data_IF_942920627324
#
_entry.id   IF_942920627324
#
_cell.length_a   1.000
_cell.length_b   1.000
_cell.length_c   1.000
_cell.angle_alpha   90.00
_cell.angle_beta   90.00
_cell.angle_gamma   90.00
#
_symmetry.space_group_name_H-M   'P 1'
#
loop_
_entity.id
_entity.type
_entity.pdbx_description
1 polymer ?
#
# COMPACT_ATOMS: atom_id res chain seq x y z
N UNK A 1 -8.51 11.83 10.59
CA UNK A 1 -8.40 10.51 11.25
C UNK A 1 -7.43 9.87 10.40
N UNK A 2 -5.96 9.40 11.09
CA UNK A 2 -5.28 8.72 9.71
C UNK A 2 -5.31 7.42 9.15
N UNK A 3 -5.11 7.85 8.11
CA UNK A 3 -5.57 6.60 6.76
C UNK A 3 -4.31 5.86 6.11
N UNK A 4 -4.41 4.70 5.82
CA UNK A 4 -2.80 3.93 4.97
C UNK A 4 -3.51 3.35 3.58
N UNK A 5 -2.99 4.07 2.69
CA UNK A 5 -3.57 3.63 1.02
C UNK A 5 -2.75 2.75 0.45
N UNK A 6 -3.34 1.65 -0.22
CA UNK A 6 -1.99 1.16 -0.73
C UNK A 6 -1.76 2.23 -1.84
N UNK A 7 -1.01 1.94 -2.78
CA UNK A 7 -0.44 2.27 -3.99
C UNK A 7 0.25 1.79 -4.66
N UNK A 8 0.96 2.02 -5.90
CA UNK A 8 2.18 1.84 -6.86
C UNK A 8 2.98 2.78 -6.83
N UNK A 9 4.34 3.10 -7.36
CA UNK A 9 5.04 4.24 -8.05
C UNK A 9 4.33 4.48 -9.22
N UNK A 10 3.68 4.16 -10.13
CA UNK A 10 2.80 4.80 -11.06
C UNK A 10 2.11 5.45 -10.73
N UNK A 11 1.35 5.45 -9.64
CA UNK A 11 0.26 6.18 -8.73
C UNK A 11 1.05 7.11 -8.30
N UNK A 12 2.32 7.27 -7.52
CA UNK A 12 2.70 8.31 -6.79
C UNK A 12 3.58 9.01 -7.83
N UNK A 13 3.16 8.98 -9.04
CA UNK A 13 4.03 9.82 -9.90
C UNK A 13 2.70 10.72 -10.83
N UNK A 14 1.81 10.02 -10.74
CA UNK A 14 0.33 10.29 -10.96
C UNK A 14 0.33 11.77 -10.23
N UNK A 15 0.21 11.15 -8.60
CA UNK A 15 -0.77 12.26 -7.39
C UNK A 15 1.11 13.40 -7.08
N UNK A 16 2.25 12.81 -7.99
CA UNK A 16 3.23 14.51 -7.92
C UNK A 16 2.51 15.27 -9.06
N UNK A 17 2.11 15.02 -10.00
CA UNK A 17 1.81 15.49 -10.90
C UNK A 17 0.59 16.60 -11.19
N UNK A 18 -0.63 15.40 -10.34
CA UNK A 18 -1.76 16.18 -10.30
C UNK A 18 -1.83 16.56 -8.90
N UNK A 19 -1.35 16.54 -8.31
CA UNK A 19 -1.67 17.08 -6.54
C UNK A 19 -2.97 16.11 -6.20
N UNK A 20 -3.48 15.01 -6.30
CA UNK A 20 -4.37 14.29 -5.99
C UNK A 20 -4.22 13.15 -6.04
N UNK A 21 -4.45 12.15 -5.39
CA UNK A 21 -4.11 11.03 -5.05
C UNK A 21 -5.68 9.89 -5.29
N UNK A 22 -6.10 8.89 -6.06
CA UNK A 22 -7.47 8.12 -6.20
C UNK A 22 -7.17 7.05 -5.89
N UNK A 23 -7.78 6.28 -4.42
CA UNK A 23 -7.52 5.26 -3.93
C UNK A 23 -8.73 4.20 -5.19
N UNK A 24 -7.89 2.97 -5.55
CA UNK A 24 -8.74 2.02 -6.27
C UNK A 24 -9.84 1.42 -4.88
N UNK A 25 -10.89 1.83 -5.67
CA UNK A 25 -12.77 0.86 -4.85
C UNK A 25 -12.71 1.88 -3.86
N UNK A 26 -11.79 2.63 -3.50
CA UNK A 26 -11.77 4.03 -2.06
C UNK A 26 -11.41 2.99 -0.90
N UNK A 27 -10.73 1.69 -1.25
CA UNK A 27 -10.52 1.12 -0.20
C UNK A 27 -9.32 1.75 0.64
N UNK A 28 -8.55 1.93 2.41
CA UNK A 28 -7.52 2.41 2.92
C UNK A 28 -7.75 1.34 3.93
N UNK A 29 -7.02 1.66 4.88
CA UNK A 29 -6.84 0.61 6.18
C UNK A 29 -6.72 1.57 7.01
N UNK A 30 -6.77 1.65 8.55
CA UNK A 30 -6.60 2.54 9.36
C UNK A 30 -6.19 1.81 10.99
N UNK A 31 -6.11 2.11 11.70
CA UNK A 31 -6.27 2.06 13.34
C UNK A 31 -7.43 1.81 14.00
N UNK A 32 -8.69 1.03 13.01
CA UNK A 32 -10.34 0.94 13.85
C UNK A 32 -10.54 0.36 15.04
N UNK A 33 -11.04 0.55 15.53
CA UNK A 33 -11.99 0.09 16.62
C UNK A 33 -11.71 -1.05 17.03
N UNK A 34 -11.91 -2.07 15.56
CA UNK A 34 -12.25 -3.41 15.24
C UNK A 34 -10.76 -3.88 15.14
N UNK A 35 -10.11 -3.47 14.86
CA UNK A 35 -8.42 -3.53 14.98
C UNK A 35 -7.83 -3.59 16.36
N UNK A 36 -8.67 -2.64 17.01
CA UNK A 36 -7.65 -2.59 18.32
C UNK A 36 -7.86 -3.88 19.07
N UNK A 37 -9.39 -3.74 19.23
CA UNK A 37 -9.92 -5.16 19.88
C UNK A 37 -9.43 -6.72 19.48
N UNK A 38 -8.66 -6.39 18.19
CA UNK A 38 -7.96 -7.70 17.71
C UNK A 38 -7.03 -8.18 18.08
N UNK A 39 -6.43 -7.12 18.80
CA UNK A 39 -5.33 -6.91 19.20
C UNK A 39 -5.28 -7.31 20.60
N UNK A 40 -4.79 -7.97 21.13
CA UNK A 40 -4.71 -8.13 23.01
C UNK A 40 -4.00 -7.37 23.70
N UNK A 41 -2.86 -6.92 23.31
CA UNK A 41 -1.67 -6.13 23.49
C UNK A 41 -0.91 -5.02 22.70
N UNK A 42 -0.38 -3.49 23.02
CA UNK A 42 0.09 -2.92 21.95
C UNK A 42 -0.21 -1.32 21.93
N UNK A 43 0.45 -0.44 21.80
CA UNK A 43 0.00 0.97 21.82
C UNK A 43 -0.45 1.52 20.24
N UNK A 44 -0.82 2.59 20.35
CA UNK A 44 -1.50 3.33 19.04
C UNK A 44 -0.53 3.12 17.77
N UNK A 45 0.61 3.15 18.39
CA UNK A 45 1.70 3.21 17.20
C UNK A 45 2.10 2.00 16.86
N UNK A 46 2.11 0.86 17.59
CA UNK A 46 2.34 -0.85 17.06
C UNK A 46 0.98 -1.39 16.87
N UNK A 47 -0.35 -0.83 17.28
CA UNK A 47 -1.41 -0.89 15.79
C UNK A 47 -1.25 -0.70 14.83
N UNK A 48 -0.91 0.88 14.74
CA UNK A 48 -1.12 1.64 13.23
C UNK A 48 -0.04 0.58 12.54
N UNK A 49 1.23 0.18 13.04
CA UNK A 49 1.81 -0.76 12.09
C UNK A 49 1.34 -2.15 11.60
N UNK A 50 -0.17 -2.62 12.29
CA UNK A 50 -0.46 -3.46 11.53
C UNK A 50 -1.09 -2.82 10.35
N UNK A 51 -2.01 -1.80 10.35
CA UNK A 51 -2.52 -1.69 9.37
C UNK A 51 -1.86 -0.82 8.62
N UNK A 52 -0.56 -0.55 8.14
CA UNK A 52 0.49 -0.35 7.28
C UNK A 52 0.86 -1.58 6.69
N UNK A 53 0.67 -2.75 7.47
CA UNK A 53 1.14 -4.12 6.73
C UNK A 53 -0.23 -4.38 6.18
N UNK A 54 -1.36 -4.24 6.59
CA UNK A 54 -2.41 -4.29 5.41
C UNK A 54 -2.51 -3.32 4.32
N UNK A 55 -2.03 -2.53 4.22
CA UNK A 55 -2.27 -1.57 2.88
C UNK A 55 -1.05 -1.99 2.39
N UNK A 56 0.50 -2.42 2.77
CA UNK A 56 1.27 -3.00 1.74
C UNK A 56 1.17 -3.77 1.37
N UNK A 57 0.24 -5.07 1.82
CA UNK A 57 -0.03 -6.45 1.27
C UNK A 57 -1.32 -6.19 0.42
N UNK A 58 -1.86 -5.17 0.61
CA UNK A 58 -3.03 -4.72 -0.80
C UNK A 58 -2.03 -3.85 -1.66
N UNK A 59 -0.80 -3.30 -1.50
CA UNK A 59 -0.41 -2.64 -2.66
C UNK A 59 0.39 -3.80 -3.90
N UNK A 60 0.66 -4.89 -2.66
CA UNK A 60 0.85 -6.24 -3.96
C UNK A 60 -0.46 -6.40 -5.15
N UNK A 61 -1.46 -6.57 -4.97
CA UNK A 61 -2.72 -6.85 -5.58
C UNK A 61 -3.04 -5.84 -6.63
N UNK A 62 -2.30 -4.38 -6.50
CA UNK A 62 -2.18 -3.24 -7.04
C UNK A 62 -0.94 -3.57 -8.48
N UNK A 63 -0.16 -3.75 -7.77
CA UNK A 63 0.99 -4.26 -8.96
C UNK A 63 0.65 -5.67 -9.74
N UNK A 64 -0.09 -6.99 -9.34
CA UNK A 64 -0.23 -8.01 -9.85
C UNK A 64 -1.03 -7.31 -11.05
N UNK A 65 -2.29 -6.54 -10.72
CA UNK A 65 -3.28 -5.85 -11.61
C UNK A 65 -2.57 -5.32 -12.83
N UNK A 66 -1.46 -4.20 -12.51
CA UNK A 66 -0.72 -2.81 -13.36
C UNK A 66 -0.30 -4.33 -13.93
N UNK A 67 0.66 -5.15 -13.80
CA UNK A 67 1.50 -6.25 -14.24
C UNK A 67 0.40 -7.09 -15.16
N UNK A 68 -0.51 -7.24 -15.93
CA UNK A 68 -1.78 -7.96 -16.17
C UNK A 68 -1.81 -6.99 -17.13
N UNK A 69 -2.54 -5.82 -17.05
CA UNK A 69 -2.44 -4.64 -17.65
C UNK A 69 -1.81 -4.47 -18.85
N UNK A 70 -0.57 -4.51 -17.86
CA UNK A 70 1.03 -4.14 -19.29
C UNK A 70 1.02 -5.46 -20.16
N UNK A 71 0.96 -6.85 -19.76
CA UNK A 71 1.28 -7.56 -20.40
C UNK A 71 0.42 -7.49 -22.03
N UNK A 72 -0.23 -6.26 -22.34
CA UNK A 72 -1.21 -6.18 -23.23
C UNK A 72 -0.67 -4.78 -24.03
N UNK A 73 0.49 -4.06 -23.54
CA UNK A 73 1.07 -3.08 -23.87
C UNK A 73 3.12 -2.88 -24.30
N UNK A 74 3.20 -3.27 -25.29
CA UNK A 74 4.59 -4.00 -25.79
C UNK A 74 5.31 -2.12 -25.49
N UNK A 75 6.59 -2.43 -24.89
CA UNK A 75 7.10 -1.17 -24.80
C UNK A 75 7.30 0.20 -23.78
N UNK A 76 6.93 0.33 -22.53
CA UNK A 76 6.71 0.92 -22.00
C UNK A 76 7.92 0.72 -20.72
N UNK A 77 8.78 1.60 -20.05
CA UNK A 77 10.00 1.31 -19.45
C UNK A 77 9.42 1.01 -17.92
N UNK A 78 10.18 -0.24 -17.20
CA UNK A 78 9.20 -0.50 -16.29
C UNK A 78 9.67 0.36 -15.07
N UNK A 79 9.00 0.36 -14.27
CA UNK A 79 9.11 1.28 -12.72
C UNK A 79 9.14 -0.34 -12.22
N UNK A 80 10.40 -0.54 -11.26
CA UNK A 80 10.97 -0.85 -10.08
C UNK A 80 9.68 -1.59 -9.32
N UNK A 81 9.65 -3.21 -8.90
CA UNK A 81 8.44 -2.90 -8.27
C UNK A 81 8.18 -3.23 -6.72
N UNK A 82 7.36 -2.00 -6.23
CA UNK A 82 7.85 -1.51 -4.98
C UNK A 82 6.42 -1.61 -4.06
N UNK A 83 6.49 -2.18 -2.94
CA UNK A 83 5.12 -1.87 -2.26
C UNK A 83 5.12 -0.44 -1.64
N UNK A 84 3.81 0.36 -1.86
CA UNK A 84 3.94 1.72 -1.62
C UNK A 84 2.48 1.76 -0.71
N UNK A 85 2.95 2.67 0.89
CA UNK A 85 1.64 2.81 1.22
C UNK A 85 1.60 4.19 1.44
N UNK A 86 0.79 5.20 1.36
CA UNK A 86 0.29 6.40 1.90
C UNK A 86 -0.07 7.09 3.07
N UNK A 87 0.55 7.27 3.74
CA UNK A 87 -0.42 7.77 5.14
C UNK A 87 -1.00 8.95 4.77
N UNK A 88 -2.12 9.23 5.19
CA UNK A 88 -2.83 10.41 5.08
C UNK A 88 -4.02 10.77 6.04
N UNK A 89 -4.01 12.33 6.44
CA UNK A 89 -5.27 12.43 7.29
C UNK A 89 -6.68 13.41 6.73
N UNK A 90 -8.08 12.09 6.38
CA UNK A 90 -8.79 12.55 6.07
C UNK A 90 -9.52 12.52 7.44
N UNK A 91 -10.90 13.47 6.64
CA UNK A 91 -12.16 13.49 7.87
C UNK A 91 -13.31 12.60 7.82
N UNK A 92 -13.10 12.48 6.12
CA UNK A 92 -14.40 11.36 5.98
C UNK A 92 -14.04 10.10 5.71
N UNK A 93 -14.13 9.49 6.79
CA UNK A 93 -14.06 7.94 6.56
C UNK A 93 -15.17 6.96 7.52
N UNK A 94 -15.54 6.25 6.34
CA UNK A 94 -16.56 4.60 7.24
C UNK A 94 -15.81 3.24 7.32
N UNK A 95 -16.02 3.50 8.80
CA UNK A 95 -15.21 1.67 8.80
C UNK A 95 -16.04 0.55 8.18
N UNK A 96 -15.43 -0.48 7.83
CA UNK A 96 -15.62 -1.68 7.12
C UNK A 96 -15.16 -2.94 7.32
N UNK A 97 -15.36 -3.00 8.97
CA UNK A 97 -15.29 -4.10 10.07
C UNK A 97 -15.65 -6.01 8.99
N UNK A 98 -16.68 -5.43 8.36
CA UNK A 98 -17.50 -6.50 7.93
C UNK A 98 -16.23 -6.96 6.23
N UNK A 99 -15.54 -5.76 6.04
CA UNK A 99 -14.24 -6.40 4.84
C UNK A 99 -13.40 -7.32 5.78
N UNK A 100 -12.63 -6.62 6.85
CA UNK A 100 -11.56 -6.85 7.25
C UNK A 100 -11.31 -5.63 8.10
N UNK A 101 -10.64 -6.00 9.89
CA UNK A 101 -10.80 -5.37 10.85
C UNK A 101 -10.08 -4.26 10.46
N UNK A 102 -9.17 -3.97 9.70
CA UNK A 102 -8.54 -2.85 9.30
C UNK A 102 -9.20 -2.10 8.56
N UNK A 103 -10.08 -2.66 7.38
CA UNK A 103 -10.50 -1.90 6.57
C UNK A 103 -11.09 -0.61 6.36
N UNK A 104 -11.14 0.15 5.91
CA UNK A 104 -11.99 1.79 5.71
C UNK A 104 -12.29 1.70 4.57
N UNK A 105 -13.41 3.01 4.25
CA UNK A 105 -13.71 3.43 2.97
C UNK A 105 -13.29 4.69 3.01
N UNK A 106 -12.62 5.68 1.86
CA UNK A 106 -12.64 7.04 2.37
C UNK A 106 -13.08 7.89 0.90
N UNK A 107 -13.08 9.27 0.56
CA UNK A 107 -13.06 9.54 -0.34
C UNK A 107 -12.64 9.45 -2.27
N UNK A 108 -13.12 9.24 -3.41
CA UNK A 108 -12.69 8.99 -4.33
C UNK A 108 -11.38 9.59 -4.46
N UNK A 109 -10.91 10.83 -4.02
CA UNK A 109 -9.73 11.74 -3.89
C UNK A 109 -9.32 12.07 -2.93
N UNK A 110 -7.69 12.04 -2.35
CA UNK A 110 -7.12 12.34 -1.68
C UNK A 110 -6.44 13.49 -2.37
N UNK A 111 -6.99 15.16 -1.58
CA UNK A 111 -5.63 16.26 -2.01
C UNK A 111 -4.03 15.76 -1.24
N UNK A 112 -3.01 16.30 -1.86
CA UNK A 112 -1.56 16.45 -1.51
C UNK A 112 -1.27 16.89 -0.10
N UNK A 113 -2.55 17.79 -0.04
CA UNK A 113 -2.27 18.62 1.51
C UNK A 113 -2.82 17.59 2.60
N UNK A 114 -3.88 16.68 2.56
CA UNK A 114 -4.26 15.72 3.26
C UNK A 114 -2.59 14.34 3.20
N UNK A 115 -1.70 14.49 2.84
CA UNK A 115 -0.81 13.11 2.76
C UNK A 115 -0.06 14.00 3.59
N UNK A 116 0.79 12.97 4.54
CA UNK A 116 1.67 13.41 5.45
C UNK A 116 3.03 12.73 5.10
N UNK A 117 3.12 11.46 4.55
CA UNK A 117 4.00 10.66 4.50
C UNK A 117 3.90 9.26 3.23
N UNK A 118 5.13 8.86 2.82
CA UNK A 118 4.94 7.73 2.36
C UNK A 118 5.57 6.46 2.54
N UNK A 119 5.43 5.33 2.82
CA UNK A 119 6.03 4.44 2.85
C UNK A 119 6.71 3.57 1.54
N UNK A 120 7.85 3.13 1.48
CA UNK A 120 7.77 2.53 -0.35
C UNK A 120 9.25 1.52 -0.24
N UNK A 121 9.18 0.64 -0.31
CA UNK A 121 9.71 -0.43 -0.60
C UNK A 121 11.60 0.11 -0.12
N UNK A 122 12.60 -0.33 0.18
CA UNK A 122 13.89 -0.19 -0.52
C UNK A 122 14.50 -1.04 -1.69
N UNK A 123 15.31 -0.89 -2.47
CA UNK A 123 16.19 -1.78 -3.60
C UNK A 123 16.53 -3.00 -3.07
N UNK A 124 16.53 -3.63 -2.35
CA UNK A 124 16.84 -4.72 -1.70
C UNK A 124 15.61 -5.48 -1.45
N UNK A 125 14.31 -5.24 -1.69
CA UNK A 125 13.23 -5.86 -1.62
C UNK A 125 12.33 -6.58 -2.74
N UNK A 126 13.05 -5.69 -3.92
CA UNK A 126 12.70 -5.98 -5.35
C UNK A 126 11.92 -7.39 -5.93
N UNK A 127 13.68 -7.97 -5.44
CA UNK A 127 12.86 -9.87 -5.84
C UNK A 127 12.07 -10.91 -5.06
N UNK A 128 12.07 -9.92 -3.78
CA UNK A 128 10.90 -10.66 -2.73
C UNK A 128 9.71 -9.79 -3.43
N UNK A 129 8.91 -8.49 -3.66
CA UNK A 129 8.06 -8.20 -4.59
C UNK A 129 7.64 -8.74 -5.64
N UNK A 130 8.65 -9.00 -6.46
CA UNK A 130 8.16 -9.37 -7.57
C UNK A 130 7.43 -10.56 -7.72
N UNK A 131 7.99 -11.73 -7.11
CA UNK A 131 7.87 -13.35 -6.77
C UNK A 131 6.44 -13.06 -5.73
N UNK A 132 6.17 -12.27 -4.93
CA UNK A 132 5.00 -12.13 -3.91
C UNK A 132 3.57 -11.53 -5.04
N UNK A 133 4.04 -10.51 -5.92
CA UNK A 133 3.20 -9.72 -6.90
C UNK A 133 2.73 -11.55 -7.59
N UNK A 134 3.59 -12.17 -8.12
CA UNK A 134 2.97 -13.60 -9.20
C UNK A 134 2.18 -14.49 -8.72
N UNK A 135 2.46 -14.05 -7.17
CA UNK A 135 1.48 -15.34 -6.13
C UNK A 135 0.67 -14.27 -5.20
N UNK A 136 0.54 -13.66 -5.11
CA UNK A 136 -0.59 -12.55 -4.13
C UNK A 136 -2.41 -13.68 -4.21
N UNK A 137 -2.43 -13.80 -5.31
CA UNK A 137 -4.21 -13.79 -5.90
C UNK A 137 -3.99 -15.40 -5.17
N UNK A 138 -2.88 -16.49 -5.31
CA UNK A 138 -2.95 -17.83 -4.67
C UNK A 138 -2.84 -18.05 -3.47
N UNK A 139 -2.08 -17.27 -3.12
CA UNK A 139 -2.73 -16.61 -1.36
C UNK A 139 -3.51 -15.94 -0.38
N UNK A 140 -3.98 -15.38 -1.46
CA UNK A 140 -5.71 -14.79 -1.14
C UNK A 140 -6.72 -16.32 -1.26
N UNK A 141 -6.34 -17.11 -1.98
CA UNK A 141 -6.88 -18.87 -2.00
C UNK A 141 -6.81 -19.93 -1.11
N UNK A 142 -5.70 -19.05 -0.35
CA UNK A 142 -5.34 -20.43 0.71
C UNK A 142 -4.29 -20.99 0.39
N UNK A 143 -3.52 -20.72 -0.88
CA UNK A 143 -2.26 -21.63 -0.88
C UNK A 143 -0.86 -20.99 0.27
N UNK A 144 -0.66 -22.16 0.99
CA UNK A 144 0.20 -22.41 1.96
C UNK A 144 1.74 -21.37 1.41
N UNK A 145 2.16 -21.78 0.24
CA UNK A 145 3.48 -21.95 -0.06
C UNK A 145 3.43 -20.63 -0.90
N UNK A 146 2.37 -19.98 -1.44
CA UNK A 146 2.33 -18.56 -1.70
C UNK A 146 2.05 -17.31 -0.45
N UNK A 147 1.46 -18.05 0.34
CA UNK A 147 1.68 -17.49 1.62
C UNK A 147 2.79 -17.08 2.42
N UNK A 148 3.61 -17.78 2.16
CA UNK A 148 5.24 -18.16 2.33
C UNK A 148 6.12 -16.93 1.65
N UNK A 149 5.54 -17.12 0.61
CA UNK A 149 6.27 -15.71 -0.38
C UNK A 149 5.87 -14.57 -0.30
N UNK A 150 4.79 -14.48 0.54
CA UNK A 150 4.26 -13.12 1.33
C UNK A 150 4.82 -12.83 2.33
N UNK A 151 4.69 -13.45 3.51
CA UNK A 151 5.64 -13.63 4.51
C UNK A 151 7.27 -13.15 4.26
N UNK A 152 8.01 -13.68 2.99
CA UNK A 152 9.47 -13.26 2.56
C UNK A 152 9.47 -11.73 2.60
N UNK A 153 8.72 -11.26 1.77
CA UNK A 153 8.44 -9.86 1.77
C UNK A 153 8.36 -8.72 2.97
N UNK A 154 6.94 -9.06 3.45
CA UNK A 154 6.69 -8.72 5.01
C UNK A 154 7.71 -8.34 6.20
N UNK A 155 8.83 -9.11 5.89
CA UNK A 155 10.48 -9.10 6.07
C UNK A 155 10.86 -7.88 6.19
N UNK A 156 10.58 -7.47 4.98
CA UNK A 156 11.25 -6.16 4.66
C UNK A 156 10.13 -4.70 5.51
N UNK A 157 11.04 -4.03 6.13
CA UNK A 157 10.65 -2.13 6.50
C UNK A 157 10.55 -1.88 5.52
N UNK A 158 9.27 -0.78 4.99
CA UNK A 158 8.68 0.42 4.12
C UNK A 158 9.98 2.06 4.95
N UNK A 159 10.51 1.83 3.53
CA UNK A 159 11.25 3.21 4.19
C UNK A 159 10.31 4.33 4.17
N UNK A 160 10.21 5.14 5.29
CA UNK A 160 9.52 6.38 5.44
C UNK A 160 10.01 8.19 4.31
N UNK A 161 9.22 8.57 3.87
CA UNK A 161 9.61 9.60 3.06
C UNK A 161 8.71 10.47 3.06
N UNK A 162 8.80 12.14 3.49
CA UNK A 162 8.17 13.09 3.79
C UNK A 162 7.54 13.61 2.53
N UNK A 163 6.94 14.28 1.96
CA UNK A 163 6.02 14.50 0.67
C UNK A 163 6.67 15.45 -0.60
N UNK A 164 7.48 16.19 0.14
CA UNK A 164 8.53 16.80 -0.34
C UNK A 164 9.84 16.18 -0.77
N UNK A 165 10.05 14.96 -0.72
CA UNK A 165 11.31 14.16 -1.21
C UNK A 165 10.99 13.38 -2.49
N UNK A 166 9.47 13.34 -2.68
CA UNK A 166 8.87 12.73 -3.50
C UNK A 166 9.19 12.84 -4.72
N UNK A 167 9.50 14.01 -5.26
CA UNK A 167 9.91 14.37 -6.81
C UNK A 167 11.42 13.89 -7.20
N UNK A 168 12.30 14.43 -5.87
CA UNK A 168 13.81 13.92 -6.03
C UNK A 168 13.40 11.60 -5.85
N UNK A 169 13.13 11.38 -5.23
CA UNK A 169 12.87 9.71 -4.62
C UNK A 169 12.58 8.87 -6.28
N UNK A 170 11.43 9.80 -7.32
CA UNK A 170 10.88 9.47 -8.40
C UNK A 170 11.72 9.66 -9.38
N UNK A 171 13.08 10.52 -9.42
CA UNK A 171 13.96 10.75 -10.42
C UNK A 171 14.89 9.49 -10.04
N UNK A 172 14.99 9.25 -8.74
CA UNK A 172 15.94 8.32 -8.71
C UNK A 172 16.08 6.69 -9.10
N UNK A 173 14.43 6.59 -9.11
CA UNK A 173 14.11 5.34 -9.39
C UNK A 173 14.54 4.83 -11.17
#
# INVERSE_FOLDING_TARGET
MRIYLPATLSMLFELNQSGEFRPVGGTAFALTPALREAYHDGDDEELAEAAIREAARASLRLLAAEDDDRSDEDGQAQLPSRRVVIAADVDEVKLRPDLDVAVVKVPPVVDRSAIASVLIDGGDAEDKVVRAVGLVDSADLGDEDSELAIGDVEDFDLGWYATQELPFLLELL
#
